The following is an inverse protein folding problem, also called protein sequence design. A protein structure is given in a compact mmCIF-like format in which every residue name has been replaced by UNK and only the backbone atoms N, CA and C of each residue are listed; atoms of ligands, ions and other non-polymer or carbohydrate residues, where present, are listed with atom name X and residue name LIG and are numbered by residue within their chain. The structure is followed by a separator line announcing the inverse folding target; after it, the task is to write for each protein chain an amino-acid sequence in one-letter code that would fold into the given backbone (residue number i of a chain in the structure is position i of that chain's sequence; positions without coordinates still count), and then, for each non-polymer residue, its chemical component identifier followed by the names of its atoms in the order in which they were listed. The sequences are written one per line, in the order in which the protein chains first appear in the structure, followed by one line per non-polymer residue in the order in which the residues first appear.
data_IF_558182847517
#
_entry.id   IF_558182847517
#
_cell.length_a   1.000
_cell.length_b   1.000
_cell.length_c   1.000
_cell.angle_alpha   90.00
_cell.angle_beta   90.00
_cell.angle_gamma   90.00
#
_symmetry.space_group_name_H-M   'P 1'
#
loop_
_entity.id
_entity.type
_entity.pdbx_description
1 polymer ?
#
# COMPACT_ATOMS: atom_id res chain seq x y z
N UNK A 1 3.75 -5.73 16.04
CA UNK A 1 3.29 -6.42 15.91
C UNK A 1 1.73 -6.20 16.16
N UNK A 2 1.11 -6.10 14.81
CA UNK A 2 -0.61 -5.58 15.05
C UNK A 2 -1.03 -6.47 16.00
N UNK A 3 -1.70 -5.69 16.44
CA UNK A 3 -2.97 -6.64 17.50
C UNK A 3 -4.56 -6.82 16.73
N UNK A 4 -4.44 -8.27 16.72
CA UNK A 4 -5.24 -8.54 15.59
C UNK A 4 -6.11 -9.41 16.73
N UNK A 5 -7.00 -9.02 17.79
CA UNK A 5 -7.71 -9.17 18.92
C UNK A 5 -9.21 -8.72 18.75
N UNK A 6 -10.24 -9.17 18.81
CA UNK A 6 -11.46 -8.36 18.80
C UNK A 6 -11.56 -7.22 19.32
N UNK A 7 -10.93 -6.94 20.60
CA UNK A 7 -10.77 -5.41 20.97
C UNK A 7 -10.16 -4.06 20.36
N UNK A 8 -9.27 -4.71 19.63
CA UNK A 8 -8.25 -4.15 18.93
C UNK A 8 -9.31 -2.94 18.08
N UNK A 9 -8.81 -1.49 17.85
CA UNK A 9 -9.45 -0.63 16.96
C UNK A 9 -9.21 -0.74 15.92
N UNK A 10 -10.12 -0.82 14.59
CA UNK A 10 -10.00 -0.87 13.28
C UNK A 10 -9.29 0.56 12.82
N UNK A 11 -9.11 1.47 13.47
CA UNK A 11 -8.13 2.88 12.80
C UNK A 11 -6.77 2.28 13.45
N UNK A 12 -6.26 1.61 14.58
CA UNK A 12 -5.03 0.86 14.57
C UNK A 12 -4.74 0.34 13.94
N UNK A 13 -5.63 -1.24 13.55
CA UNK A 13 -5.26 -2.63 12.77
C UNK A 13 -4.66 -2.23 11.70
N UNK A 14 -5.53 -0.97 10.63
CA UNK A 14 -5.57 -0.34 9.30
C UNK A 14 -4.28 0.50 9.34
N UNK A 15 -4.09 1.13 10.32
CA UNK A 15 -2.44 1.80 10.74
C UNK A 15 -1.42 0.65 10.54
N UNK A 16 -1.23 -0.49 11.35
CA UNK A 16 0.08 -1.15 11.51
C UNK A 16 -0.02 -2.67 10.62
N UNK A 17 -1.31 -2.67 9.91
CA UNK A 17 -1.21 -4.30 8.85
C UNK A 17 -1.59 -3.46 7.47
N UNK A 18 -0.86 -3.58 7.10
CA UNK A 18 -0.39 -3.78 5.18
C UNK A 18 -1.89 -4.36 4.68
N UNK A 19 -2.60 -3.89 4.03
CA UNK A 19 -3.76 -4.07 2.98
C UNK A 19 -4.83 -4.19 3.80
N UNK A 20 -4.75 -3.95 5.25
CA UNK A 20 -6.29 -4.09 6.62
C UNK A 20 -7.32 -2.87 5.92
N UNK A 21 -6.81 -1.48 5.34
CA UNK A 21 -7.82 -0.98 4.80
C UNK A 21 -8.91 -1.36 4.00
N UNK A 22 -8.26 -2.50 2.82
CA UNK A 22 -8.98 -3.33 1.83
C UNK A 22 -10.02 -4.14 2.54
N UNK A 23 -9.34 -5.12 3.26
CA UNK A 23 -10.32 -5.95 4.15
C UNK A 23 -11.72 -5.12 4.86
N UNK A 24 -11.41 -4.04 5.37
CA UNK A 24 -12.20 -2.92 6.22
C UNK A 24 -13.05 -2.64 4.97
N UNK A 25 -12.76 -1.97 3.56
CA UNK A 25 -13.75 -1.51 3.00
C UNK A 25 -15.04 -2.71 2.39
N UNK A 26 -14.43 -3.86 2.02
CA UNK A 26 -14.98 -4.72 1.62
C UNK A 26 -16.02 -5.24 2.41
N UNK A 27 -16.18 -4.86 3.49
CA UNK A 27 -16.59 -5.13 4.78
C UNK A 27 -17.79 -3.73 5.08
N UNK A 28 -17.59 -2.65 4.34
CA UNK A 28 -18.19 -1.61 4.20
C UNK A 28 -18.04 -0.61 5.54
N UNK A 29 -16.45 -1.25 6.41
CA UNK A 29 -15.98 -0.82 7.26
C UNK A 29 -15.21 0.63 7.42
N UNK A 30 -15.84 1.77 7.81
CA UNK A 30 -15.56 2.95 7.74
C UNK A 30 -14.54 2.66 9.06
N UNK A 31 -13.14 3.26 8.94
CA UNK A 31 -12.00 3.44 9.99
C UNK A 31 -11.34 4.96 10.06
N UNK A 32 -11.80 5.47 8.98
CA UNK A 32 -11.96 7.20 9.09
C UNK A 32 -12.67 7.77 10.09
N UNK A 33 -13.68 7.70 10.31
CA UNK A 33 -14.49 7.92 11.18
C UNK A 33 -15.01 6.92 12.44
N UNK A 34 -15.20 5.52 12.05
CA UNK A 34 -15.04 4.46 12.88
C UNK A 34 -13.90 3.82 13.28
N UNK A 35 -12.51 4.73 13.43
CA UNK A 35 -11.72 3.91 14.14
C UNK A 35 -11.38 3.95 15.50
N UNK A 36 -12.29 4.45 16.07
CA UNK A 36 -12.39 3.74 17.61
C UNK A 36 -13.48 3.10 18.02
N UNK A 37 -13.75 1.99 16.97
CA UNK A 37 -14.64 1.14 17.28
C UNK A 37 -13.51 -0.44 17.01
N UNK A 38 -14.11 -0.71 18.27
CA UNK A 38 -13.26 -1.96 17.89
C UNK A 38 -13.56 -3.39 16.83
N UNK A 39 -12.68 -4.30 16.67
CA UNK A 39 -12.91 -4.94 15.63
C UNK A 39 -14.66 -5.55 15.61
N UNK A 40 -14.71 -6.37 17.02
CA UNK A 40 -16.26 -6.44 17.72
C UNK A 40 -17.85 -5.75 17.15
N UNK A 41 -17.35 -4.44 17.60
CA UNK A 41 -18.47 -3.03 17.29
C UNK A 41 -18.30 -2.74 15.78
N UNK A 42 -17.56 -3.32 14.95
CA UNK A 42 -17.34 -2.48 13.97
C UNK A 42 -17.84 -3.76 13.13
N UNK A 43 -17.59 -4.93 13.38
CA UNK A 43 -18.59 -6.04 12.49
C UNK A 43 -19.73 -6.23 12.74
N UNK A 44 -20.39 -5.91 13.99
CA UNK A 44 -21.48 -6.09 14.65
C UNK A 44 -22.81 -4.79 13.97
N UNK A 45 -22.00 -3.85 13.86
CA UNK A 45 -22.74 -2.62 13.25
C UNK A 45 -22.63 -3.04 11.71
N UNK A 46 -21.98 -4.09 11.07
CA UNK A 46 -22.29 -4.67 9.45
C UNK A 46 -22.45 -5.66 9.31
N UNK A 47 -23.09 -6.32 10.95
CA UNK A 47 -23.62 -7.76 10.22
C UNK A 47 -22.77 -8.85 9.92
N UNK A 48 -21.58 -8.83 10.06
CA UNK A 48 -20.42 -9.08 10.17
C UNK A 48 -20.37 -10.10 11.37
N UNK A 49 -19.71 -11.97 11.70
CA UNK A 49 -19.45 -12.45 12.62
C UNK A 49 -17.74 -11.76 12.94
N UNK A 50 -17.35 -11.26 13.83
CA UNK A 50 -15.92 -10.42 14.41
C UNK A 50 -15.15 -11.92 13.89
N UNK A 51 -14.92 -13.04 14.15
CA UNK A 51 -13.80 -14.10 13.68
C UNK A 51 -13.65 -13.87 12.27
N UNK A 52 -14.50 -13.70 11.45
CA UNK A 52 -14.13 -13.81 10.19
C UNK A 52 -13.81 -12.70 9.68
N UNK A 53 -13.72 -11.31 10.27
CA UNK A 53 -13.40 -10.05 10.05
C UNK A 53 -11.26 -10.58 10.23
N UNK A 54 -11.21 -11.19 11.47
CA UNK A 54 -10.22 -11.66 12.13
C UNK A 54 -9.47 -12.41 11.20
N UNK A 55 -9.60 -13.14 10.62
CA UNK A 55 -9.59 -14.73 10.13
C UNK A 55 -8.82 -13.65 8.76
N UNK A 56 -10.17 -12.86 7.85
CA UNK A 56 -9.07 -12.44 7.21
C UNK A 56 -7.94 -11.57 7.19
N UNK A 57 -8.10 -10.61 8.09
CA UNK A 57 -6.58 -10.00 8.57
C UNK A 57 -5.60 -10.84 8.98
N UNK A 58 -5.80 -12.02 9.91
CA UNK A 58 -4.78 -13.00 10.35
C UNK A 58 -4.33 -13.85 8.88
N UNK A 59 -4.77 -13.69 8.13
CA UNK A 59 -4.51 -14.35 6.39
C UNK A 59 -3.75 -13.02 6.28
N UNK A 60 -4.31 -12.05 5.72
CA UNK A 60 -3.49 -10.58 5.69
C UNK A 60 -1.99 -10.57 6.45
N UNK A 61 -2.04 -10.45 7.62
CA UNK A 61 -0.73 -10.49 8.56
C UNK A 61 0.16 -12.07 8.04
N UNK A 62 0.02 -13.18 7.80
CA UNK A 62 0.28 -14.00 7.69
C UNK A 62 1.15 -14.21 5.79
N UNK A 63 -0.09 -13.56 5.12
CA UNK A 63 0.61 -13.36 3.65
C UNK A 63 2.30 -12.41 3.53
N UNK A 64 1.90 -11.12 4.57
CA UNK A 64 2.34 -10.02 4.60
C UNK A 64 4.22 -10.88 5.11
N UNK A 65 3.89 -11.55 6.28
CA UNK A 65 5.29 -12.46 6.11
C UNK A 65 5.88 -13.83 5.75
N UNK A 66 5.22 -13.99 4.57
CA UNK A 66 5.83 -14.76 3.76
C UNK A 66 7.00 -14.67 2.62
N UNK A 67 8.27 -15.26 3.10
CA UNK A 67 9.19 -15.16 2.24
C UNK A 67 8.62 -15.13 0.44
N UNK A 68 8.96 -14.50 -0.33
CA UNK A 68 8.52 -14.12 -1.55
C UNK A 68 8.67 -15.63 -2.40
N UNK A 69 7.53 -16.18 -3.44
CA UNK A 69 8.25 -17.35 -3.64
C UNK A 69 9.05 -17.42 -4.68
N UNK A 70 10.13 -18.20 -4.64
CA UNK A 70 11.51 -18.54 -5.93
C UNK A 70 11.04 -19.05 -6.79
N UNK A 71 9.37 -19.55 -7.36
CA UNK A 71 9.35 -19.62 -8.89
C UNK A 71 8.91 -19.07 -9.64
N UNK A 72 9.06 -18.52 -10.53
CA UNK A 72 8.15 -17.43 -11.87
C UNK A 72 6.93 -16.77 -11.33
N UNK A 73 5.64 -17.97 -12.00
CA UNK A 73 5.04 -18.25 -12.25
C UNK A 73 4.10 -17.67 -10.56
N UNK A 74 4.40 -18.20 -9.33
CA UNK A 74 4.06 -17.98 -8.01
C UNK A 74 4.47 -16.34 -7.74
N UNK A 75 5.90 -16.23 -8.16
CA UNK A 75 6.34 -14.96 -7.86
C UNK A 75 5.77 -13.95 -8.47
N UNK A 76 5.17 -13.83 -9.66
CA UNK A 76 4.58 -13.15 -10.33
C UNK A 76 2.98 -12.74 -9.89
N UNK A 77 2.00 -13.92 -9.39
CA UNK A 77 0.85 -13.97 -8.49
C UNK A 77 1.00 -13.51 -7.48
N UNK A 78 2.43 -13.50 -6.90
CA UNK A 78 2.50 -12.89 -5.29
C UNK A 78 2.67 -11.48 -5.73
N UNK A 79 3.46 -10.91 -6.75
CA UNK A 79 3.40 -9.55 -6.89
C UNK A 79 1.89 -8.34 -7.18
N UNK A 80 1.35 -9.57 -7.76
CA UNK A 80 -0.24 -8.60 -8.59
C UNK A 80 -0.67 -8.80 -6.74
N UNK A 81 -1.54 -9.89 -6.09
CA UNK A 81 -1.85 -10.32 -5.16
C UNK A 81 -1.59 -9.15 -4.20
N UNK A 82 -0.17 -8.99 -3.26
CA UNK A 82 0.42 -8.96 -2.11
C UNK A 82 0.78 -7.34 -2.47
N UNK A 83 1.33 -7.12 -3.37
CA UNK A 83 1.42 -5.31 -3.31
C UNK A 83 1.01 -4.56 -4.68
N UNK A 84 0.70 -5.29 -5.97
CA UNK A 84 -0.48 -4.21 -7.02
C UNK A 84 -1.78 -3.93 -6.04
N UNK A 85 -2.22 -5.17 -6.17
CA UNK A 85 -3.80 -4.95 -5.70
C UNK A 85 -3.69 -4.32 -3.94
N UNK A 86 -2.85 -4.34 -3.07
CA UNK A 86 -2.33 -3.62 -1.95
C UNK A 86 -2.58 -2.41 -2.23
N UNK A 87 -1.60 -2.08 -3.13
CA UNK A 87 -1.06 -0.64 -3.41
C UNK A 87 -2.34 0.23 -3.52
N UNK A 88 -3.17 -0.43 -4.45
CA UNK A 88 -4.10 0.51 -4.62
C UNK A 88 -5.15 0.76 -4.15
N UNK A 89 -5.39 -0.57 -2.90
CA UNK A 89 -6.11 -0.13 -1.82
C UNK A 89 -5.59 0.78 -0.86
N UNK A 90 -4.66 0.99 -0.57
CA UNK A 90 -3.85 2.05 0.04
C UNK A 90 -3.85 3.14 -0.39
N UNK A 91 -3.79 3.49 -1.61
CA UNK A 91 -4.04 4.36 -2.09
C UNK A 91 -5.56 4.88 -2.17
N UNK A 92 -6.04 4.60 -2.14
CA UNK A 92 -7.60 4.66 -2.40
C UNK A 92 -7.95 5.28 -0.79
N UNK A 93 -6.91 4.63 0.01
CA UNK A 93 -6.99 5.40 1.52
C UNK A 93 -6.72 6.82 1.66
N UNK A 94 -5.22 6.41 1.11
CA UNK A 94 -4.53 7.50 1.89
C UNK A 94 -5.16 8.66 1.38
N UNK A 95 -4.86 9.29 0.02
CA UNK A 95 -5.28 10.39 -0.68
C UNK A 95 -6.56 10.89 0.22
N UNK A 96 -7.46 10.31 0.28
CA UNK A 96 -8.53 10.91 1.01
C UNK A 96 -8.26 12.09 2.50
N UNK A 97 -7.69 10.42 3.20
CA UNK A 97 -7.14 11.22 4.25
C UNK A 97 -5.89 12.35 4.21
N UNK A 98 -5.09 12.38 3.64
CA UNK A 98 -4.33 13.62 3.35
C UNK A 98 -4.92 14.44 3.14
N UNK A 99 -6.23 14.56 2.24
CA UNK A 99 -6.83 15.63 1.54
C UNK A 99 -7.99 16.21 3.38
N UNK A 100 -7.86 15.54 4.13
CA UNK A 100 -9.13 15.91 5.08
C UNK A 100 -7.69 16.18 6.40
N UNK A 101 -6.30 15.92 6.75
CA UNK A 101 -5.68 16.11 7.64
C UNK A 101 -4.80 17.76 6.84
N UNK A 102 -4.83 17.94 4.92
CA UNK A 102 -4.35 19.27 4.92
C UNK A 102 -5.97 19.84 4.81
N UNK A 103 -6.91 19.69 4.76
CA UNK A 103 -8.51 20.71 5.10
C UNK A 103 -8.86 21.46 6.35
N UNK A 104 -8.36 20.18 7.40
CA UNK A 104 -8.94 20.61 8.84
C UNK A 104 -7.35 21.26 9.43
N UNK A 105 -6.19 20.73 9.16
CA UNK A 105 -4.92 21.34 9.57
C UNK A 105 -4.13 22.63 9.12
N UNK A 106 -4.81 22.73 7.87
CA UNK A 106 -3.54 23.37 6.49
C UNK A 106 -2.64 24.65 7.20
N UNK A 107 -3.53 25.24 8.35
CA UNK A 107 -2.71 26.48 8.81
C UNK A 107 -2.05 26.30 9.90
N UNK A 108 -1.75 24.57 10.21
CA UNK A 108 -1.45 23.89 11.31
C UNK A 108 0.51 24.51 10.75
N UNK A 109 1.77 24.95 11.43
CA UNK A 109 2.35 25.38 10.56
C UNK A 109 3.77 23.99 10.05
N UNK A 110 3.04 22.85 10.93
CA UNK A 110 3.34 21.47 10.41
C UNK A 110 2.80 20.38 9.39
N UNK A 111 1.50 20.97 9.33
CA UNK A 111 0.47 20.71 8.07
C UNK A 111 1.03 20.23 6.62
N UNK A 112 1.31 19.46 6.62
CA UNK A 112 1.85 18.55 5.40
C UNK A 112 1.02 18.97 3.69
N UNK A 113 1.03 20.28 3.76
CA UNK A 113 0.41 21.12 2.60
C UNK A 113 0.92 20.88 1.44
N UNK A 114 0.48 20.00 0.27
CA UNK A 114 0.50 19.31 -1.01
C UNK A 114 0.74 17.98 -1.04
N UNK A 115 0.72 17.30 0.08
CA UNK A 115 1.05 16.07 0.16
C UNK A 115 -0.50 15.30 -0.52
N UNK A 116 -1.59 15.48 -0.40
CA UNK A 116 -2.92 15.16 -1.41
C UNK A 116 -2.30 15.05 -2.98
N UNK A 117 -1.50 16.25 -3.16
CA UNK A 117 -1.39 16.67 -4.89
C UNK A 117 0.00 15.40 -5.02
N UNK A 118 0.79 15.19 -3.68
CA UNK A 118 1.92 14.60 -4.50
C UNK A 118 1.44 12.86 -4.30
N UNK A 119 0.41 12.47 -3.34
CA UNK A 119 -0.07 11.18 -3.67
C UNK A 119 -0.88 10.71 -4.83
N UNK A 120 -1.90 11.94 -5.39
CA UNK A 120 -2.41 11.83 -6.84
C UNK A 120 -1.15 11.73 -7.75
N UNK A 121 -0.14 12.24 -7.63
CA UNK A 121 1.09 12.06 -8.83
C UNK A 121 1.68 10.73 -8.86
N UNK A 122 1.90 10.05 -7.99
CA UNK A 122 2.41 8.79 -7.11
C UNK A 122 1.68 7.68 -7.72
N UNK A 123 0.01 7.92 -7.04
CA UNK A 123 -0.85 7.07 -7.70
C UNK A 123 -1.00 6.82 -9.67
N UNK A 124 -0.73 8.19 -10.16
CA UNK A 124 -1.35 8.10 -11.54
C UNK A 124 0.38 7.56 -12.37
N UNK A 125 1.24 8.06 -11.61
CA UNK A 125 2.74 7.02 -12.13
C UNK A 125 2.23 5.16 -12.06
N UNK A 126 1.96 4.84 -10.61
CA UNK A 126 2.41 3.77 -9.98
C UNK A 126 1.19 2.95 -11.11
N UNK A 127 -0.22 3.65 -10.93
CA UNK A 127 -1.14 2.64 -11.47
C UNK A 127 -0.66 2.38 -13.19
N UNK A 128 -0.55 3.58 -14.20
CA UNK A 128 0.76 3.63 -15.50
C UNK A 128 1.17 2.17 -15.27
N UNK A 129 2.08 2.16 -14.66
CA UNK A 129 3.04 1.09 -14.18
C UNK A 129 2.60 -0.31 -14.25
N UNK A 130 1.72 -0.59 -12.81
CA UNK A 130 0.93 -1.74 -12.44
C UNK A 130 0.69 -2.07 -14.20
N UNK A 131 -0.57 -1.31 -14.42
CA UNK A 131 -1.12 -1.71 -15.52
C UNK A 131 -0.07 -2.46 -16.80
N UNK A 132 0.98 -1.59 -17.33
CA UNK A 132 1.93 -2.48 -17.99
C UNK A 132 2.32 -3.15 -17.81
N UNK A 133 2.83 -3.84 -16.43
CA UNK A 133 3.43 -4.75 -16.12
C UNK A 133 2.54 -6.36 -16.37
N UNK A 134 1.14 -5.87 -15.51
CA UNK A 134 0.07 -6.77 -16.02
C UNK A 134 -0.71 -7.43 -16.81
N UNK A 135 -0.74 -5.79 -18.20
CA UNK A 135 -0.82 -6.43 -19.36
C UNK A 135 0.24 -6.97 -20.20
N UNK A 136 1.35 -6.40 -20.34
CA UNK A 136 2.53 -6.85 -21.00
C UNK A 136 3.49 -7.93 -20.49
N UNK A 137 3.72 -6.95 -19.32
CA UNK A 137 5.68 -7.84 -18.96
C UNK A 137 5.01 -9.27 -18.46
N UNK A 138 4.10 -9.39 -17.50
CA UNK A 138 3.78 -10.49 -17.13
C UNK A 138 3.45 -11.39 -18.49
N UNK A 139 2.25 -11.39 -19.09
CA UNK A 139 2.01 -11.57 -20.03
C UNK A 139 3.29 -12.88 -20.66
N UNK A 140 4.50 -11.62 -21.11
CA UNK A 140 5.32 -12.12 -21.88
C UNK A 140 6.19 -12.92 -21.21
N UNK A 141 6.65 -12.50 -19.72
CA UNK A 141 7.26 -13.49 -18.99
C UNK A 141 6.79 -15.15 -18.28
N UNK A 142 5.23 -15.14 -18.23
CA UNK A 142 4.59 -16.37 -18.30
C UNK A 142 4.95 -17.12 -20.09
N UNK A 143 5.32 -16.67 -20.67
CA UNK A 143 5.38 -16.98 -21.90
C UNK A 143 6.96 -17.77 -21.87
N UNK A 144 7.55 -17.59 -21.24
CA UNK A 144 9.32 -17.68 -21.48
C UNK A 144 10.21 -16.85 -22.19
N UNK A 145 9.46 -15.67 -22.36
CA UNK A 145 10.42 -14.33 -22.39
C UNK A 145 10.18 -14.23 -23.83
N UNK A 146 10.48 -13.10 -24.50
CA UNK A 146 10.73 -12.63 -25.30
C UNK A 146 12.03 -11.16 -25.69
N UNK A 147 12.55 -11.40 -27.14
CA UNK A 147 13.55 -10.29 -27.27
C UNK A 147 13.54 -8.86 -26.80
N UNK A 148 11.98 -8.47 -27.43
CA UNK A 148 11.60 -7.11 -26.41
C UNK A 148 11.78 -6.62 -25.26
N UNK A 149 11.36 -7.78 -24.48
CA UNK A 149 11.37 -7.58 -23.04
C UNK A 149 12.56 -6.93 -22.68
N UNK A 150 14.28 -6.94 -22.90
CA UNK A 150 14.85 -6.36 -22.38
C UNK A 150 14.76 -4.78 -22.33
N UNK A 151 13.84 -4.16 -23.32
CA UNK A 151 13.60 -2.51 -23.31
C UNK A 151 12.75 -2.27 -22.51
N UNK A 152 11.51 -3.73 -22.41
CA UNK A 152 10.24 -3.28 -21.43
C UNK A 152 10.84 -3.13 -20.09
N UNK A 153 11.89 -4.15 -19.58
CA UNK A 153 12.39 -3.77 -18.58
C UNK A 153 13.12 -2.74 -18.12
N UNK A 154 13.94 -2.20 -19.44
CA UNK A 154 14.22 -0.83 -18.71
C UNK A 154 13.49 0.40 -18.97
N UNK A 155 12.46 0.18 -19.60
CA UNK A 155 11.51 1.16 -19.30
C UNK A 155 10.85 1.58 -17.79
N UNK A 156 10.84 -0.04 -17.07
CA UNK A 156 10.42 -0.40 -15.71
C UNK A 156 11.32 0.02 -14.88
N UNK A 157 12.52 0.18 -14.92
CA UNK A 157 13.23 0.80 -14.10
C UNK A 157 13.64 2.32 -13.87
N UNK A 158 13.29 2.77 -15.38
CA UNK A 158 12.82 4.30 -15.33
C UNK A 158 11.61 4.54 -14.76
N UNK A 159 10.61 4.32 -14.54
CA UNK A 159 9.17 4.01 -13.86
C UNK A 159 9.89 3.91 -12.53
N UNK A 160 10.36 3.26 -11.90
CA UNK A 160 10.87 2.66 -10.45
C UNK A 160 11.69 4.24 -9.69
N UNK A 161 12.49 4.63 -10.93
CA UNK A 161 13.41 5.82 -10.17
C UNK A 161 12.27 7.07 -10.22
N UNK A 162 11.56 7.13 -11.05
CA UNK A 162 10.59 8.46 -10.96
C UNK A 162 9.58 8.02 -9.62
N UNK A 163 8.92 6.93 -9.78
CA UNK A 163 8.57 6.61 -8.05
C UNK A 163 9.47 6.72 -6.67
N UNK A 164 10.68 6.69 -6.66
CA UNK A 164 11.54 6.86 -6.06
C UNK A 164 11.57 8.80 -5.50
N UNK A 165 11.91 9.23 -6.95
CA UNK A 165 11.72 10.66 -6.48
C UNK A 165 10.24 11.15 -5.78
N UNK A 166 9.23 10.53 -6.33
CA UNK A 166 8.03 10.98 -5.66
C UNK A 166 7.81 10.47 -3.81
N UNK A 167 8.17 9.46 -3.59
CA UNK A 167 8.35 9.53 -2.51
C UNK A 167 9.10 10.10 -1.35
N UNK A 168 10.40 10.39 -1.85
CA UNK A 168 11.32 11.59 -1.33
C UNK A 168 10.48 13.01 -1.30
N UNK A 169 9.78 13.28 -1.95
CA UNK A 169 8.44 14.58 -2.29
C UNK A 169 7.84 14.00 -0.75
N UNK A 170 7.30 13.07 -0.95
CA UNK A 170 6.39 12.60 0.38
C UNK A 170 7.01 12.72 1.42
N UNK A 171 7.95 11.89 1.84
CA UNK A 171 8.59 12.30 3.12
C UNK A 171 8.87 13.89 3.09
N UNK A 172 9.38 14.74 2.22
CA UNK A 172 10.33 15.62 2.62
C UNK A 172 8.67 16.72 3.57
N UNK A 173 7.85 16.38 2.32
CA UNK A 173 6.66 17.31 2.54
C UNK A 173 5.91 16.49 4.15
N UNK A 174 6.10 15.62 4.89
CA UNK A 174 5.56 15.19 6.13
C UNK A 174 6.74 14.97 6.96
N UNK A 175 8.28 15.70 6.96
CA UNK A 175 9.06 15.81 7.76
C UNK A 175 9.52 14.18 8.11
N UNK A 176 9.87 13.46 7.34
CA UNK A 176 10.00 12.47 7.45
C UNK A 176 9.13 11.52 8.57
N UNK A 177 7.75 11.59 8.10
CA UNK A 177 6.73 11.50 8.76
C UNK A 177 6.71 11.24 10.15
N UNK A 178 7.24 12.88 10.90
CA UNK A 178 7.20 13.13 11.99
C UNK A 178 5.72 13.83 12.42
N UNK A 179 5.23 13.29 13.16
CA UNK A 179 4.00 13.74 13.92
C UNK A 179 4.31 15.09 14.89
N UNK A 180 3.58 16.11 14.84
CA UNK A 180 3.28 17.30 15.22
C UNK A 180 3.15 17.07 16.95
N UNK A 181 3.58 17.93 18.08
CA UNK A 181 2.70 17.94 19.07
C UNK A 181 1.44 17.85 19.31
N UNK A 182 0.43 16.80 19.89
CA UNK A 182 -1.27 17.08 19.65
C UNK A 182 -1.59 16.68 18.54
N UNK A 183 -1.20 15.85 17.29
CA UNK A 183 -1.39 15.76 16.43
C UNK A 183 -2.89 14.60 16.33
N UNK A 184 -3.90 15.15 15.88
CA UNK A 184 -4.88 14.29 15.65
C UNK A 184 -4.47 12.42 15.54
N UNK A 185 -6.05 11.91 15.44
CA UNK A 185 -5.69 10.42 15.07
C UNK A 185 -6.10 10.34 13.63
N UNK A 186 -6.21 11.02 12.88
CA UNK A 186 -6.45 10.93 11.70
C UNK A 186 -4.73 11.47 10.94
N UNK A 187 -4.36 12.45 11.33
CA UNK A 187 -3.32 12.50 11.02
C UNK A 187 -2.18 11.67 11.17
N UNK A 188 -2.30 10.85 12.83
CA UNK A 188 -1.21 9.43 13.22
C UNK A 188 -1.76 8.42 12.00
N UNK A 189 -2.38 8.46 12.11
CA UNK A 189 -3.02 7.18 10.88
C UNK A 189 -2.54 7.40 9.57
N UNK A 190 -2.54 8.61 8.83
CA UNK A 190 -2.33 9.07 8.05
C UNK A 190 -0.63 8.62 7.71
N UNK A 191 0.32 8.83 8.82
CA UNK A 191 1.72 9.14 9.04
C UNK A 191 1.86 7.45 8.68
N UNK A 192 1.26 6.50 9.91
CA UNK A 192 1.31 5.18 9.91
C UNK A 192 1.21 4.35 8.56
N UNK A 193 0.33 4.95 8.08
CA UNK A 193 -0.22 4.21 6.75
C UNK A 193 0.56 4.37 5.73
N UNK A 194 1.22 5.89 5.31
CA UNK A 194 2.04 6.46 3.97
C UNK A 194 3.70 5.58 4.77
N UNK A 195 4.35 5.40 5.83
CA UNK A 195 5.31 4.52 6.57
C UNK A 195 5.40 3.44 5.67
N UNK A 196 4.31 2.41 6.44
CA UNK A 196 3.63 1.19 6.07
C UNK A 196 3.94 1.01 4.10
N UNK A 197 2.93 1.57 3.80
CA UNK A 197 3.09 1.99 2.00
C UNK A 197 4.34 2.00 1.44
N UNK A 198 5.15 3.31 1.87
CA UNK A 198 6.66 3.52 1.64
C UNK A 198 7.36 1.78 1.60
N UNK A 199 7.44 1.58 2.72
CA UNK A 199 8.10 0.20 2.95
C UNK A 199 7.96 -0.58 2.11
N UNK A 200 6.53 -1.07 2.32
CA UNK A 200 5.97 -2.02 0.78
C UNK A 200 6.43 -1.40 -1.00
N UNK A 201 6.23 -0.43 -1.01
CA UNK A 201 6.60 -0.06 -2.35
C UNK A 201 8.26 -0.11 -2.64
N UNK A 202 8.93 0.15 -1.38
CA UNK A 202 10.29 -0.27 -1.63
C UNK A 202 10.59 -1.69 -1.89
N UNK A 203 9.72 -2.77 -0.97
CA UNK A 203 10.03 -4.25 -1.02
C UNK A 203 9.76 -4.77 -2.08
N UNK A 204 8.24 -4.20 -2.91
CA UNK A 204 7.70 -4.31 -4.18
C UNK A 204 8.83 -3.93 -5.34
N UNK A 205 9.62 -3.25 -5.58
CA UNK A 205 10.49 -2.25 -6.18
C UNK A 205 11.71 -3.27 -6.41
N UNK A 206 11.98 -3.75 -5.26
CA UNK A 206 13.47 -4.61 -4.94
C UNK A 206 13.10 -6.06 -5.52
N UNK A 207 11.95 -6.53 -5.07
CA UNK A 207 11.97 -7.54 -5.39
C UNK A 207 11.71 -7.90 -7.25
N UNK A 208 11.27 -7.09 -7.75
CA UNK A 208 11.01 -6.65 -9.27
C UNK A 208 12.41 -7.05 -9.94
N UNK A 209 12.89 -6.15 -8.93
CA UNK A 209 14.66 -5.67 -9.79
C UNK A 209 16.22 -6.53 -9.47
N UNK A 210 15.34 -7.42 -8.35
CA UNK A 210 16.76 -8.21 -7.58
C UNK A 210 16.09 -9.61 -8.01
N UNK A 211 14.87 -9.73 -8.32
CA UNK A 211 14.98 -11.37 -8.18
C UNK A 211 14.03 -11.59 -9.62
N UNK A 212 12.69 -10.68 -10.03
CA UNK A 212 11.91 -11.42 -10.90
C UNK A 212 12.93 -11.21 -12.76
N UNK A 213 12.92 -9.67 -12.58
CA UNK A 213 13.65 -8.87 -13.52
C UNK A 213 14.78 -9.96 -13.95
N UNK A 214 16.28 -10.14 -13.58
CA UNK A 214 17.17 -10.83 -13.58
C UNK A 214 16.82 -12.06 -14.23
N UNK A 215 16.19 -12.99 -14.61
CA UNK A 215 15.11 -14.21 -14.89
C UNK A 215 15.62 -14.09 -16.39
N UNK A 216 15.62 -12.60 -16.86
CA UNK A 216 14.47 -12.30 -18.73
C UNK A 216 16.08 -11.47 -18.95
N UNK A 217 16.52 -11.15 -18.50
CA UNK A 217 17.48 -10.13 -18.59
C UNK A 217 18.92 -10.92 -19.58
N UNK A 218 18.95 -12.18 -19.11
CA UNK A 218 20.39 -12.98 -19.82
C UNK A 218 19.53 -14.20 -21.30
N UNK A 219 18.24 -13.98 -20.95
CA UNK A 219 17.62 -14.17 -22.61
C UNK A 219 17.31 -13.57 -23.72
#
# INVERSE_FOLDING_TARGET
MTDLSPSALVGDIASDLPGAAEVFRRHGISFCCGGKLSVTDASAKHGLAAETLLDELRALAISAGHDAPQETLPLIAHLVTRYHDTHRSELDWLIPLAQKVEFVHGDHDEAPNGLTERLLALRDVLESHMIRQEQALFPMMRQGGHPTMVQLISAMRQEHDEVSVLLRGIEHTTRGLTLPDGACRSWSALYTGLAKFTEDLIAHIHLENTVLTPRFEAV
#
